data_IF_160085058968
#
_entry.id   IF_160085058968
#
_cell.length_a   1.000
_cell.length_b   1.000
_cell.length_c   1.000
_cell.angle_alpha   90.00
_cell.angle_beta   90.00
_cell.angle_gamma   90.00
#
_symmetry.space_group_name_H-M   'P 1'
#
loop_
_entity.id
_entity.type
_entity.pdbx_description
1 polymer ?
#
# COMPACT_ATOMS: atom_id res chain seq x y z
N UNK A 1 -3.30 5.10 -17.98
CA UNK A 1 -1.37 4.66 -18.33
C UNK A 1 -0.39 5.99 -19.23
N UNK A 2 0.48 6.10 -18.90
CA UNK A 2 1.63 6.85 -19.80
C UNK A 2 1.18 6.68 -21.40
N UNK A 3 1.18 7.61 -21.89
CA UNK A 3 1.27 7.69 -23.67
C UNK A 3 1.94 7.15 -24.06
N UNK A 4 2.24 5.89 -24.72
CA UNK A 4 3.39 6.05 -25.24
C UNK A 4 4.15 6.89 -26.43
N UNK A 5 4.76 6.88 -26.93
CA UNK A 5 5.65 7.71 -28.14
C UNK A 5 6.05 7.25 -28.97
N UNK A 6 5.22 7.12 -29.87
CA UNK A 6 6.00 6.27 -31.33
C UNK A 6 7.11 7.75 -31.58
N UNK A 7 8.26 7.38 -31.94
CA UNK A 7 9.80 7.64 -32.63
C UNK A 7 10.29 8.95 -31.62
N UNK A 8 9.68 8.61 -30.40
CA UNK A 8 11.15 9.11 -29.45
C UNK A 8 12.49 8.68 -29.30
N UNK A 9 13.84 9.32 -29.77
CA UNK A 9 15.11 8.47 -29.96
C UNK A 9 16.01 8.68 -29.00
N UNK A 10 15.62 8.23 -27.76
CA UNK A 10 16.45 8.41 -26.73
C UNK A 10 16.82 9.26 -25.32
N UNK A 11 15.56 10.11 -25.65
CA UNK A 11 15.58 10.77 -24.64
C UNK A 11 14.35 10.50 -23.18
N UNK A 12 14.59 9.46 -22.76
CA UNK A 12 13.19 8.65 -21.75
C UNK A 12 13.13 9.76 -20.73
N UNK A 13 14.17 10.15 -20.02
CA UNK A 13 14.19 11.02 -18.63
C UNK A 13 14.01 12.96 -18.94
N UNK A 14 14.00 13.19 -20.17
CA UNK A 14 14.21 14.23 -21.01
C UNK A 14 12.70 15.26 -20.48
N UNK A 15 11.79 14.91 -20.44
CA UNK A 15 10.70 15.54 -20.17
C UNK A 15 10.02 14.63 -19.99
N UNK A 16 8.38 15.36 -19.25
CA UNK A 16 7.71 14.56 -18.93
C UNK A 16 5.86 15.72 -18.38
N UNK A 17 5.09 15.62 -17.94
CA UNK A 17 4.04 15.96 -17.95
C UNK A 17 3.93 16.42 -16.47
N UNK A 18 3.78 18.14 -16.99
CA UNK A 18 4.40 19.06 -15.25
C UNK A 18 2.75 18.45 -14.23
N UNK A 19 1.43 17.99 -14.87
CA UNK A 19 0.45 18.06 -13.69
C UNK A 19 0.77 16.27 -13.04
N UNK A 20 1.12 15.33 -13.66
CA UNK A 20 0.63 14.08 -13.77
C UNK A 20 2.30 13.50 -13.62
N UNK A 21 3.60 14.31 -13.60
CA UNK A 21 5.12 13.26 -13.72
C UNK A 21 5.41 12.78 -14.11
N UNK A 22 4.33 12.51 -15.57
CA UNK A 22 4.25 11.09 -16.23
C UNK A 22 5.04 10.96 -17.80
N UNK A 23 5.83 10.64 -17.88
CA UNK A 23 6.67 10.44 -19.38
C UNK A 23 6.07 9.50 -20.27
N UNK A 24 6.62 9.64 -21.36
CA UNK A 24 5.96 9.00 -22.22
C UNK A 24 6.42 7.53 -22.29
N UNK A 25 6.21 6.31 -22.75
CA UNK A 25 7.12 4.82 -22.81
C UNK A 25 7.16 4.34 -23.96
N UNK A 26 8.36 4.31 -24.36
CA UNK A 26 8.62 3.21 -25.63
C UNK A 26 8.02 2.05 -25.51
N UNK A 27 7.48 1.53 -26.63
CA UNK A 27 6.97 0.08 -26.73
C UNK A 27 8.43 -1.02 -26.44
N UNK A 28 8.69 -2.01 -26.03
CA UNK A 28 9.37 -2.95 -25.79
C UNK A 28 10.03 -3.12 -27.12
N UNK A 29 11.07 -3.67 -27.16
CA UNK A 29 11.62 -3.83 -29.01
C UNK A 29 11.50 -2.61 -30.29
N UNK A 30 10.83 -2.15 -29.73
CA UNK A 30 10.64 -0.97 -30.64
C UNK A 30 11.81 0.54 -30.83
N UNK A 31 11.49 1.46 -31.20
CA UNK A 31 12.81 2.03 -31.29
C UNK A 31 12.46 3.02 -29.90
N UNK A 32 13.75 4.11 -29.32
CA UNK A 32 13.69 4.40 -28.31
C UNK A 32 13.33 3.29 -27.09
N UNK A 33 14.31 2.41 -27.10
CA UNK A 33 14.60 1.25 -26.33
C UNK A 33 15.68 1.86 -25.41
N UNK A 34 15.76 2.14 -23.60
CA UNK A 34 16.63 2.53 -22.98
C UNK A 34 16.47 1.81 -21.66
N UNK A 35 17.36 1.81 -20.74
CA UNK A 35 18.46 1.05 -19.99
C UNK A 35 17.62 1.77 -18.86
N UNK A 36 16.82 0.46 -18.18
CA UNK A 36 16.14 0.71 -16.80
C UNK A 36 17.07 0.07 -16.03
N UNK A 37 17.29 0.92 -14.93
CA UNK A 37 18.08 0.32 -13.35
C UNK A 37 17.66 1.30 -12.35
N UNK A 38 18.31 0.95 -11.25
CA UNK A 38 17.78 1.53 -10.37
C UNK A 38 18.73 2.41 -9.58
N UNK A 39 19.59 3.18 -10.61
CA UNK A 39 20.11 4.12 -10.04
C UNK A 39 19.60 5.30 -10.75
N UNK A 40 20.28 6.32 -10.26
CA UNK A 40 20.11 7.72 -11.61
C UNK A 40 19.93 7.42 -12.61
N UNK A 41 19.26 8.53 -13.45
CA UNK A 41 19.95 8.60 -14.46
C UNK A 41 19.66 10.13 -14.99
N UNK A 42 20.69 10.82 -16.03
CA UNK A 42 20.37 11.99 -16.78
C UNK A 42 19.07 11.53 -17.66
N UNK A 43 18.95 12.35 -18.84
CA UNK A 43 18.03 12.35 -20.03
C UNK A 43 17.91 11.24 -20.86
N UNK A 44 18.93 10.65 -20.87
CA UNK A 44 19.01 9.35 -22.36
C UNK A 44 18.82 7.78 -21.09
N UNK A 45 18.82 8.47 -19.66
CA UNK A 45 18.79 6.89 -19.17
C UNK A 45 20.41 6.41 -18.68
N UNK A 46 21.48 7.42 -18.86
CA UNK A 46 22.67 7.10 -18.16
C UNK A 46 22.76 7.25 -17.33
N UNK A 47 23.67 6.25 -15.98
CA UNK A 47 23.88 6.52 -14.67
C UNK A 47 24.39 8.02 -14.17
N UNK A 48 24.14 8.47 -13.58
CA UNK A 48 24.58 9.78 -13.09
C UNK A 48 24.92 9.87 -11.77
N UNK A 49 25.73 10.66 -11.19
CA UNK A 49 25.87 11.50 -10.10
C UNK A 49 25.87 12.70 -9.69
N UNK A 50 25.30 13.42 -11.02
CA UNK A 50 25.52 14.88 -10.37
C UNK A 50 23.58 15.22 -9.68
N UNK A 51 23.94 16.16 -8.48
CA UNK A 51 23.27 16.28 -7.41
C UNK A 51 21.79 17.03 -8.72
N UNK A 52 21.80 17.90 -9.71
CA UNK A 52 20.59 18.37 -9.87
C UNK A 52 19.74 17.13 -10.94
N UNK A 53 20.11 16.16 -11.08
CA UNK A 53 19.36 14.99 -11.57
C UNK A 53 18.90 13.94 -10.46
N UNK A 54 19.70 14.15 -9.63
CA UNK A 54 18.96 13.73 -8.06
C UNK A 54 17.57 14.05 -7.73
N UNK A 55 17.88 15.86 -7.41
CA UNK A 55 16.90 16.39 -6.75
C UNK A 55 15.61 16.48 -7.99
N UNK A 56 15.80 16.66 -9.35
CA UNK A 56 14.79 16.64 -9.96
C UNK A 56 13.98 15.48 -10.27
N UNK A 57 14.63 14.28 -10.17
CA UNK A 57 13.97 12.91 -10.49
C UNK A 57 13.41 12.58 -8.80
N UNK A 58 13.87 12.75 -7.73
CA UNK A 58 12.90 12.80 -6.30
C UNK A 58 12.14 13.91 -6.61
N UNK A 59 11.71 14.65 -6.49
CA UNK A 59 10.67 15.78 -6.66
C UNK A 59 9.86 15.07 -8.27
N UNK A 60 9.97 14.58 -8.98
CA UNK A 60 9.04 13.63 -10.09
C UNK A 60 8.84 12.14 -9.35
N UNK A 61 9.41 11.64 -8.19
CA UNK A 61 8.62 10.63 -8.00
C UNK A 61 7.52 10.53 -6.59
N UNK A 62 8.01 11.68 -5.76
CA UNK A 62 7.05 12.22 -5.23
C UNK A 62 5.74 12.87 -5.75
N UNK A 63 6.04 13.98 -6.52
CA UNK A 63 4.86 14.24 -7.70
C UNK A 63 4.02 12.78 -7.79
N UNK A 64 4.17 11.69 -8.34
CA UNK A 64 3.61 11.00 -8.82
C UNK A 64 2.64 10.17 -7.82
N UNK A 65 3.09 10.71 -6.47
CA UNK A 65 1.87 9.73 -5.36
C UNK A 65 0.60 10.70 -5.28
N UNK A 66 0.39 11.95 -6.03
CA UNK A 66 -0.55 12.95 -6.03
C UNK A 66 -1.30 12.10 -7.04
N UNK A 67 -1.24 10.74 -7.68
CA UNK A 67 -2.17 10.31 -8.76
C UNK A 67 -2.85 9.00 -8.19
N UNK A 68 -2.36 8.82 -6.77
CA UNK A 68 -3.19 8.07 -5.83
C UNK A 68 -4.28 8.59 -4.96
N UNK A 69 -4.75 10.11 -5.50
CA UNK A 69 -5.77 10.22 -4.71
C UNK A 69 -7.07 9.95 -5.21
N UNK A 70 -8.15 9.40 -4.65
CA UNK A 70 -9.16 8.96 -4.93
C UNK A 70 -8.50 6.91 -5.36
N UNK A 71 -7.58 6.69 -4.63
CA UNK A 71 -7.29 5.16 -4.73
C UNK A 71 -7.82 4.22 -3.99
N UNK A 72 -8.66 2.97 -4.96
CA UNK A 72 -9.52 2.00 -4.39
C UNK A 72 -9.48 2.00 -2.56
N UNK A 73 -10.49 1.89 -1.44
CA UNK A 73 -10.56 1.58 -0.33
C UNK A 73 -12.12 0.91 -0.62
N UNK A 74 -11.81 0.18 0.58
CA UNK A 74 -12.94 -0.43 1.25
C UNK A 74 -13.29 -0.57 2.85
N UNK A 75 -14.74 0.26 3.44
CA UNK A 75 -14.62 0.75 4.84
C UNK A 75 -16.31 0.08 5.25
N UNK A 76 -16.02 -1.38 6.25
CA UNK A 76 -17.60 -1.47 6.33
C UNK A 76 -17.11 -1.53 8.15
N UNK A 77 -18.77 -1.32 9.02
CA UNK A 77 -18.74 -1.65 10.33
C UNK A 77 -17.70 -1.22 10.98
N UNK A 78 -17.46 0.75 10.20
CA UNK A 78 -16.12 1.24 10.59
C UNK A 78 -16.74 1.86 12.41
N UNK A 79 -17.97 1.68 13.06
CA UNK A 79 -17.72 1.54 14.67
C UNK A 79 -17.62 0.72 15.35
N UNK A 80 -17.52 -0.54 14.52
CA UNK A 80 -16.60 -1.25 15.57
C UNK A 80 -15.09 -1.28 16.07
N UNK A 81 -15.36 -1.31 17.27
CA UNK A 81 -13.99 -1.28 18.26
C UNK A 81 -13.08 -1.88 17.79
N UNK A 82 -13.07 -2.71 17.18
CA UNK A 82 -11.80 -3.73 16.72
C UNK A 82 -11.89 -4.04 14.97
N UNK A 83 -10.80 -3.26 14.09
CA UNK A 83 -11.14 -3.15 12.75
C UNK A 83 -10.03 -3.98 12.01
N UNK A 84 -10.65 -4.92 11.24
CA UNK A 84 -9.54 -6.09 10.59
C UNK A 84 -8.76 -5.32 9.41
N UNK A 85 -7.31 -4.92 9.39
CA UNK A 85 -7.19 -3.70 8.19
C UNK A 85 -6.24 -4.95 7.37
N UNK A 86 -6.04 -5.65 6.43
CA UNK A 86 -5.38 -6.24 5.74
C UNK A 86 -4.75 -5.63 4.84
N UNK A 87 -3.45 -5.85 4.07
CA UNK A 87 -3.05 -5.08 2.93
C UNK A 87 -2.40 -6.49 1.96
N UNK A 88 -2.44 -6.20 0.80
CA UNK A 88 -1.65 -6.61 -0.53
C UNK A 88 -2.28 -8.42 -0.16
N UNK A 89 -1.68 -9.24 -0.44
CA UNK A 89 -1.92 -10.83 -0.97
C UNK A 89 -2.69 -11.62 0.45
N UNK A 90 -2.80 -10.74 1.85
CA UNK A 90 -3.56 -10.98 3.35
C UNK A 90 -5.22 -10.94 2.79
N UNK A 91 -5.31 -9.84 1.94
CA UNK A 91 -6.78 -9.54 1.40
C UNK A 91 -7.33 -10.33 1.52
N UNK A 92 -7.74 -11.30 0.88
CA UNK A 92 -8.79 -13.10 0.39
C UNK A 92 -8.82 -13.13 1.54
N UNK A 93 -7.64 -13.92 2.79
CA UNK A 93 -7.86 -14.95 3.89
C UNK A 93 -8.54 -13.77 4.73
N UNK A 94 -8.34 -12.69 4.81
CA UNK A 94 -8.41 -11.84 5.87
C UNK A 94 -10.18 -11.38 5.55
N UNK A 95 -10.95 -11.36 4.37
CA UNK A 95 -11.99 -11.15 3.96
C UNK A 95 -12.83 -12.34 4.67
N UNK A 96 -12.28 -13.33 3.97
CA UNK A 96 -12.98 -14.64 4.32
C UNK A 96 -13.23 -14.45 5.76
N UNK A 97 -12.26 -14.77 6.73
CA UNK A 97 -12.00 -14.27 8.28
C UNK A 97 -13.39 -13.44 8.71
N UNK A 98 -13.09 -12.40 7.95
CA UNK A 98 -14.11 -11.01 8.36
C UNK A 98 -15.84 -11.70 8.66
N UNK A 99 -16.09 -12.46 7.24
CA UNK A 99 -17.32 -12.50 7.06
C UNK A 99 -17.57 -13.85 8.07
N UNK A 100 -16.70 -14.51 8.49
CA UNK A 100 -16.92 -15.79 9.57
C UNK A 100 -17.01 -15.10 10.92
N UNK A 101 -16.14 -14.35 11.70
CA UNK A 101 -16.32 -13.59 12.55
C UNK A 101 -17.66 -13.00 12.81
N UNK A 102 -18.23 -12.36 11.72
CA UNK A 102 -19.39 -11.60 11.60
C UNK A 102 -21.03 -12.74 11.94
N UNK A 103 -20.84 -14.09 11.16
CA UNK A 103 -21.71 -15.10 11.20
C UNK A 103 -21.50 -15.60 12.32
N UNK A 104 -20.13 -15.84 13.35
CA UNK A 104 -20.36 -15.91 14.96
C UNK A 104 -20.77 -15.12 15.36
N UNK A 105 -21.17 -13.94 15.18
CA UNK A 105 -21.83 -12.76 15.89
C UNK A 105 -20.98 -11.94 16.53
N UNK A 106 -19.35 -11.91 16.19
CA UNK A 106 -18.26 -10.97 16.49
C UNK A 106 -18.71 -9.64 16.05
N UNK A 107 -18.69 -8.57 16.93
CA UNK A 107 -18.48 -7.13 16.01
C UNK A 107 -17.81 -6.73 16.01
N UNK A 108 -16.98 -7.01 14.38
CA UNK A 108 -15.83 -6.22 14.02
C UNK A 108 -16.13 -5.52 12.33
N UNK A 109 -15.16 -4.72 12.18
CA UNK A 109 -14.65 -3.88 11.22
C UNK A 109 -14.01 -4.11 10.45
N UNK A 110 -14.33 -3.60 8.86
CA UNK A 110 -13.32 -4.03 7.56
C UNK A 110 -12.18 -2.84 7.36
N UNK A 111 -11.31 -2.53 7.32
CA UNK A 111 -10.73 -1.39 6.71
C UNK A 111 -9.41 -2.04 5.60
N UNK A 112 -9.53 -2.12 4.45
CA UNK A 112 -9.08 -2.54 3.39
C UNK A 112 -9.00 -0.97 2.30
N UNK A 113 -7.44 -0.91 2.04
CA UNK A 113 -6.66 0.20 0.95
C UNK A 113 -5.69 -0.39 0.22
N UNK A 114 -5.55 0.30 -1.49
CA UNK A 114 -4.94 -0.51 -2.09
C UNK A 114 -3.73 0.60 -2.20
N UNK A 115 -3.75 1.89 -1.82
CA UNK A 115 -2.75 2.78 -1.60
C UNK A 115 -2.21 2.64 -0.36
N UNK A 116 -1.07 2.37 0.42
CA UNK A 116 -0.96 2.30 1.64
C UNK A 116 -0.30 3.65 2.27
N UNK A 117 1.04 4.18 1.40
CA UNK A 117 1.22 5.46 1.33
C UNK A 117 1.24 6.48 -0.43
N UNK A 118 0.50 7.60 0.35
CA UNK A 118 -1.00 8.13 1.09
C UNK A 118 -1.67 7.50 0.89
N UNK A 119 -2.23 7.24 1.96
CA UNK A 119 -3.25 6.94 2.54
C UNK A 119 -4.33 7.53 2.11
N UNK A 120 -5.71 7.20 1.54
CA UNK A 120 -7.19 7.87 1.36
C UNK A 120 -7.26 8.51 2.82
N UNK A 121 -8.11 10.04 2.36
CA UNK A 121 -8.48 10.58 4.01
C UNK A 121 -9.65 10.04 4.79
N UNK A 122 -10.63 9.25 4.38
CA UNK A 122 -11.37 8.54 4.60
C UNK A 122 -10.94 7.37 5.33
N UNK A 123 -9.79 6.47 5.16
CA UNK A 123 -9.07 5.41 5.81
C UNK A 123 -8.66 6.29 6.81
N UNK A 124 -7.68 7.22 6.52
CA UNK A 124 -7.31 7.85 8.35
C UNK A 124 -8.36 8.45 8.68
N UNK A 125 -9.19 8.68 8.66
CA UNK A 125 -10.28 9.07 9.62
C UNK A 125 -10.40 7.98 10.56
N UNK A 126 -10.70 6.73 10.05
CA UNK A 126 -11.40 5.76 10.76
C UNK A 126 -9.88 5.18 11.63
N UNK A 127 -8.78 5.42 10.99
CA UNK A 127 -7.78 5.16 12.12
C UNK A 127 -7.57 6.16 13.06
N UNK A 128 -7.73 7.31 12.86
CA UNK A 128 -7.71 8.08 13.72
C UNK A 128 -9.02 8.40 14.76
N UNK A 129 -10.01 7.54 14.88
CA UNK A 129 -10.51 7.19 15.89
C UNK A 129 -10.36 6.43 17.09
N UNK A 130 -9.13 5.84 16.94
CA UNK A 130 -8.38 5.42 18.38
C UNK A 130 -8.91 4.23 18.74
N UNK A 131 -9.36 3.32 17.24
CA UNK A 131 -10.09 1.98 17.38
C UNK A 131 -9.08 0.86 17.50
N UNK A 132 -8.63 -0.56 17.89
CA UNK A 132 -7.80 -1.24 17.51
C UNK A 132 -7.93 -1.87 16.34
N UNK A 133 -7.36 -1.74 15.29
CA UNK A 133 -6.82 -2.07 13.97
C UNK A 133 -5.87 -3.39 14.14
N UNK A 134 -6.04 -4.43 13.63
CA UNK A 134 -5.63 -5.79 13.95
C UNK A 134 -5.25 -5.96 11.65
N UNK A 135 -3.73 -6.48 12.18
CA UNK A 135 -3.06 -6.05 10.59
C UNK A 135 -2.72 -7.43 10.21
N UNK A 136 -3.15 -8.91 9.69
CA UNK A 136 -2.74 -9.69 9.58
C UNK A 136 -1.85 -9.46 8.15
N UNK A 137 -0.35 -9.93 8.72
CA UNK A 137 0.74 -9.72 8.14
C UNK A 137 1.59 -10.92 7.65
N UNK A 138 2.09 -11.17 6.42
CA UNK A 138 2.70 -12.44 5.76
C UNK A 138 4.30 -11.63 5.67
N UNK A 139 5.05 -11.47 6.91
CA UNK A 139 6.24 -10.76 7.17
C UNK A 139 6.49 -10.98 8.69
N UNK A 140 7.82 -10.86 9.01
CA UNK A 140 8.32 -11.42 10.32
C UNK A 140 8.24 -10.43 11.31
N UNK A 141 8.37 -9.66 10.39
CA UNK A 141 8.24 -7.66 11.58
C UNK A 141 7.36 -7.13 11.95
N UNK A 142 5.80 -7.63 11.02
CA UNK A 142 4.75 -6.67 11.04
C UNK A 142 4.98 -4.92 10.25
N UNK A 143 5.46 -5.26 9.36
CA UNK A 143 5.69 -3.95 8.79
C UNK A 143 4.56 -2.71 8.57
N UNK A 144 3.52 -3.04 8.23
CA UNK A 144 2.28 -2.22 8.16
C UNK A 144 2.08 -1.83 9.24
N UNK A 145 1.74 -2.48 10.28
CA UNK A 145 1.20 -2.40 11.60
C UNK A 145 2.13 -1.67 12.50
N UNK A 146 3.68 -1.66 12.31
CA UNK A 146 4.33 -0.63 12.77
C UNK A 146 4.52 0.71 11.99
N UNK A 147 4.46 1.12 10.92
CA UNK A 147 4.40 1.82 10.25
C UNK A 147 2.68 2.69 10.82
N UNK A 148 1.91 1.66 10.90
CA UNK A 148 0.49 2.54 11.35
C UNK A 148 1.11 3.06 12.90
N UNK A 149 2.06 2.37 14.01
CA UNK A 149 2.00 2.92 15.04
C UNK A 149 3.18 3.88 14.94
N UNK A 150 4.00 4.20 14.49
CA UNK A 150 4.73 5.11 14.41
C UNK A 150 3.84 6.40 13.61
N UNK A 151 3.04 6.35 13.08
CA UNK A 151 1.69 7.38 12.91
C UNK A 151 0.94 7.39 14.16
N UNK A 152 1.08 6.62 15.33
CA UNK A 152 0.39 6.69 16.08
C UNK A 152 -1.21 6.32 16.68
N UNK A 153 -1.23 5.32 15.33
CA UNK A 153 -2.10 4.49 15.06
C UNK A 153 -2.55 3.49 16.19
N UNK A 154 -3.03 2.91 16.79
CA UNK A 154 -3.45 2.00 17.72
C UNK A 154 -3.53 0.63 17.20
N UNK A 155 -2.77 -0.01 16.60
CA UNK A 155 -2.42 -1.36 15.37
C UNK A 155 -1.25 -2.17 15.77
N UNK A 156 -2.09 -3.78 16.18
CA UNK A 156 -1.59 -4.49 16.55
C UNK A 156 -1.25 -5.74 14.98
N UNK A 157 -0.26 -6.55 15.37
CA UNK A 157 -0.12 -7.10 13.85
C UNK A 157 -0.45 -8.84 14.05
N UNK A 158 -1.05 -9.35 13.75
CA UNK A 158 -0.92 -10.89 13.41
C UNK A 158 -0.17 -11.13 12.21
N UNK A 159 1.22 -11.93 12.96
CA UNK A 159 2.34 -12.43 11.77
C UNK A 159 2.11 -13.81 11.39
N UNK A 160 2.38 -13.59 10.04
CA UNK A 160 2.39 -15.35 10.19
C UNK A 160 3.83 -15.43 8.91
N UNK A 161 5.20 -15.94 8.73
CA UNK A 161 6.17 -15.80 8.12
C UNK A 161 6.62 -17.34 7.64
N UNK A 162 5.92 -18.07 7.63
CA UNK A 162 6.23 -19.44 7.41
C UNK A 162 6.26 -19.65 5.68
N UNK A 163 6.15 -19.33 4.96
CA UNK A 163 5.75 -18.97 3.21
C UNK A 163 5.22 -19.20 2.65
N UNK A 164 3.89 -19.14 3.41
CA UNK A 164 2.29 -20.22 3.03
C UNK A 164 1.33 -18.55 3.31
N UNK A 165 0.54 -18.95 2.71
CA UNK A 165 -0.61 -17.67 2.52
C UNK A 165 -1.15 -18.68 4.49
N UNK A 166 -2.12 -17.37 4.96
CA UNK A 166 -3.04 -17.28 5.82
C UNK A 166 -4.20 -18.35 5.12
N UNK A 167 -4.53 -19.05 6.67
CA UNK A 167 -5.78 -20.05 6.42
C UNK A 167 -6.66 -19.21 7.13
N UNK A 168 -7.84 -18.91 6.53
CA UNK A 168 -9.38 -18.18 6.82
C UNK A 168 -9.82 -18.74 8.41
N UNK A 169 -9.40 -19.77 8.91
CA UNK A 169 -10.09 -20.76 9.79
C UNK A 169 -8.95 -20.09 11.11
N UNK A 170 -7.60 -19.97 10.85
CA UNK A 170 -6.39 -19.55 11.74
C UNK A 170 -6.22 -18.24 11.85
N UNK A 171 -6.82 -17.39 11.00
CA UNK A 171 -7.42 -16.14 11.05
C UNK A 171 -8.19 -15.92 11.75
N UNK A 172 -9.15 -16.50 12.24
CA UNK A 172 -10.50 -16.27 12.88
C UNK A 172 -9.79 -16.86 14.30
N UNK A 173 -9.48 -17.67 14.78
CA UNK A 173 -8.95 -18.29 15.84
C UNK A 173 -7.96 -17.03 16.37
N UNK A 174 -6.97 -16.17 15.27
CA UNK A 174 -5.98 -14.97 16.28
C UNK A 174 -6.34 -13.73 16.04
N UNK A 175 -7.60 -13.54 15.48
CA UNK A 175 -8.45 -12.26 15.72
C UNK A 175 -9.68 -12.43 17.04
N UNK A 176 -10.24 -13.50 16.69
CA UNK A 176 -11.14 -13.62 18.15
C UNK A 176 -10.48 -13.73 19.19
N UNK A 177 -8.98 -14.43 19.69
CA UNK A 177 -7.95 -14.20 20.88
C UNK A 177 -7.72 -12.85 21.12
N UNK A 178 -7.55 -12.04 20.42
CA UNK A 178 -6.80 -10.67 20.27
C UNK A 178 -8.51 -9.62 20.40
N UNK A 179 -10.16 -9.65 20.18
CA UNK A 179 -11.01 -9.30 20.54
C UNK A 179 -11.05 -9.60 22.26
N UNK A 180 -11.05 -10.60 22.57
CA UNK A 180 -11.44 -11.28 24.06
C UNK A 180 -10.30 -10.85 24.23
N UNK A 181 -8.96 -10.32 24.70
CA UNK A 181 -7.85 -9.79 25.51
C UNK A 181 -8.25 -7.98 25.86
N UNK A 182 -8.90 -7.42 24.81
CA UNK A 182 -9.23 -6.15 25.50
C UNK A 182 -10.59 -5.91 26.16
N UNK A 183 -10.95 -6.86 26.49
CA UNK A 183 -12.52 -6.59 27.44
C UNK A 183 -11.96 -7.31 29.09
N UNK A 184 -11.08 -7.41 29.31
CA UNK A 184 -10.28 -7.60 30.90
C UNK A 184 -9.00 -6.69 31.11
N UNK A 185 -9.67 -5.21 31.08
CA UNK A 185 -9.42 -3.88 32.12
C UNK A 185 -10.09 -3.19 32.33
#
# INVERSE_FOLDING_TARGET
RATVSEGDTGKRYDSWDASTALGGMPIPGGAGAYVANGSEHDEIGDTTHLPRHHVRLMERRFKKLDLLDGAHYEIENAEADVIIMPWGSSKGPAREAYDRLLDQGENVGWLYSVALNPLPEEVKDVLKSGKKIIVPELNYLGQWSALLRMEGYNAESVIQYTGLPFRPADLVTKISERIGAGVTA
#
